data_IF_102488894859
#
_entry.id   IF_102488894859
#
_cell.length_a   1.000
_cell.length_b   1.000
_cell.length_c   1.000
_cell.angle_alpha   90.00
_cell.angle_beta   90.00
_cell.angle_gamma   90.00
#
_symmetry.space_group_name_H-M   'P 1'
#
loop_
_entity.id
_entity.type
_entity.pdbx_description
1 polymer ?
#
# COMPACT_ATOMS: atom_id res chain seq x y z
N UNK A 1 35.90 6.80 2.71
CA UNK A 1 35.27 8.73 2.95
C UNK A 1 34.29 8.68 1.64
N UNK A 2 32.90 8.94 2.12
CA UNK A 2 31.69 8.75 1.09
C UNK A 2 31.81 10.13 0.99
N UNK A 3 30.94 10.32 -0.32
CA UNK A 3 30.83 12.00 -0.92
C UNK A 3 29.61 12.15 -1.83
N UNK A 4 28.56 13.21 -1.84
CA UNK A 4 27.51 12.83 -2.72
C UNK A 4 27.15 14.90 -2.68
N UNK A 5 26.41 14.65 -3.98
CA UNK A 5 25.62 16.16 -4.15
C UNK A 5 24.14 15.81 -3.16
N UNK A 6 23.52 16.66 -2.47
CA UNK A 6 22.66 16.78 -1.74
C UNK A 6 21.67 18.06 -1.67
N UNK A 7 20.18 18.16 -1.89
CA UNK A 7 19.57 19.09 -2.23
C UNK A 7 19.49 20.25 -0.83
N UNK A 8 18.62 20.90 -0.70
CA UNK A 8 18.40 22.05 0.58
C UNK A 8 17.80 21.46 1.78
N UNK A 9 17.07 20.52 1.81
CA UNK A 9 16.31 19.63 2.57
C UNK A 9 16.89 19.15 3.81
N UNK A 10 17.68 17.87 2.58
CA UNK A 10 18.72 17.16 3.32
C UNK A 10 19.74 18.01 4.13
N UNK A 11 20.40 19.06 3.39
CA UNK A 11 20.88 19.68 4.29
C UNK A 11 20.46 20.69 5.68
N UNK A 12 18.98 21.44 5.69
CA UNK A 12 18.32 21.70 6.62
C UNK A 12 17.78 20.48 7.68
N UNK A 13 17.60 19.17 7.30
CA UNK A 13 17.62 18.23 8.42
C UNK A 13 18.93 17.87 8.48
N UNK A 14 20.14 17.64 8.37
CA UNK A 14 21.62 17.46 8.72
C UNK A 14 22.10 18.80 10.07
N UNK A 15 21.21 19.84 9.99
CA UNK A 15 21.53 21.17 10.74
C UNK A 15 20.65 20.44 11.85
N UNK A 16 19.86 20.24 11.49
CA UNK A 16 18.58 20.05 13.05
C UNK A 16 18.65 18.52 13.62
N UNK A 17 19.53 18.16 13.14
CA UNK A 17 19.93 16.75 14.24
C UNK A 17 20.74 17.57 15.26
N UNK A 18 21.87 18.72 15.24
CA UNK A 18 22.12 19.17 16.58
C UNK A 18 23.42 18.57 17.33
N UNK A 19 24.43 18.17 16.00
CA UNK A 19 25.70 17.43 16.15
C UNK A 19 26.31 18.70 16.67
N UNK A 20 27.67 17.98 17.58
CA UNK A 20 28.31 18.91 17.53
C UNK A 20 29.48 19.85 16.40
N UNK A 21 29.23 20.72 16.46
CA UNK A 21 29.88 21.81 15.18
C UNK A 21 31.40 21.57 15.04
N UNK A 22 32.06 21.58 14.69
CA UNK A 22 33.66 21.54 13.99
C UNK A 22 34.13 22.62 13.63
N UNK A 23 35.47 23.48 13.68
CA UNK A 23 35.54 24.92 13.31
C UNK A 23 36.67 24.12 11.97
N UNK A 24 35.95 25.10 10.91
CA UNK A 24 37.11 24.81 9.97
C UNK A 24 37.22 26.37 9.31
N UNK A 25 38.65 26.93 9.00
CA UNK A 25 38.86 27.58 8.35
C UNK A 25 38.31 27.63 6.85
N UNK A 26 37.98 26.57 5.99
CA UNK A 26 37.83 26.70 4.75
C UNK A 26 36.33 27.69 4.54
N UNK A 27 36.95 28.54 3.57
CA UNK A 27 35.59 29.54 3.53
C UNK A 27 34.34 28.89 2.55
N UNK A 28 34.68 27.60 2.16
CA UNK A 28 33.44 26.97 1.59
C UNK A 28 32.59 26.15 2.21
N UNK A 29 33.01 25.85 3.47
CA UNK A 29 32.16 24.67 4.41
C UNK A 29 31.08 25.80 5.01
N UNK A 30 29.38 25.07 4.62
CA UNK A 30 28.79 26.04 5.20
C UNK A 30 27.99 24.76 6.57
N UNK A 31 28.63 23.98 6.64
CA UNK A 31 28.72 22.77 7.92
C UNK A 31 29.32 21.90 8.15
N UNK A 32 30.14 22.03 9.05
CA UNK A 32 31.20 21.04 9.59
C UNK A 32 30.48 20.12 11.19
N UNK A 33 30.21 18.61 10.77
CA UNK A 33 29.74 18.23 12.32
C UNK A 33 30.88 16.99 12.95
N UNK A 34 30.68 16.58 13.75
CA UNK A 34 31.49 15.68 14.40
C UNK A 34 30.13 14.68 15.20
N UNK A 35 30.28 13.34 15.40
CA UNK A 35 29.52 12.51 16.30
C UNK A 35 29.65 12.97 17.62
N UNK A 36 28.45 12.68 18.45
CA UNK A 36 28.42 13.06 19.94
C UNK A 36 29.02 11.56 21.01
N UNK A 37 29.41 10.55 20.37
CA UNK A 37 29.41 9.41 21.21
C UNK A 37 28.55 8.52 21.41
N UNK A 38 26.79 9.35 21.24
CA UNK A 38 25.36 8.51 21.82
C UNK A 38 25.02 8.26 20.30
N UNK A 39 24.47 9.46 19.15
CA UNK A 39 24.20 8.64 17.77
C UNK A 39 25.27 8.35 16.99
N UNK A 40 26.00 9.20 17.02
CA UNK A 40 26.99 8.58 15.95
C UNK A 40 28.84 8.29 16.67
N UNK A 41 29.66 7.82 16.57
CA UNK A 41 31.38 7.44 16.89
C UNK A 41 31.68 9.08 17.46
N UNK A 42 32.46 9.49 18.23
CA UNK A 42 32.93 10.56 18.24
C UNK A 42 33.61 10.79 16.58
N UNK A 43 34.88 9.88 16.42
CA UNK A 43 35.33 9.91 15.16
C UNK A 43 34.45 10.20 13.66
N UNK A 44 33.27 9.70 13.59
CA UNK A 44 32.68 9.88 12.62
C UNK A 44 32.18 11.45 12.76
N UNK A 45 32.52 12.06 11.12
CA UNK A 45 32.11 13.36 10.90
C UNK A 45 31.39 13.98 9.21
N UNK A 46 30.71 14.58 9.32
CA UNK A 46 29.96 14.52 8.14
C UNK A 46 30.58 16.83 8.09
N UNK A 47 30.77 16.80 6.23
CA UNK A 47 31.02 18.42 5.98
C UNK A 47 30.47 18.64 4.51
N UNK A 48 30.00 19.43 5.00
CA UNK A 48 28.89 20.22 3.66
C UNK A 48 29.64 21.36 3.05
N UNK A 49 30.29 21.45 1.73
CA UNK A 49 30.31 22.18 1.04
C UNK A 49 29.64 22.93 -0.13
N UNK A 50 29.97 24.57 0.22
CA UNK A 50 28.81 25.23 -1.42
C UNK A 50 29.94 25.34 -2.12
N UNK A 51 29.64 25.01 -3.26
CA UNK A 51 30.10 25.38 -4.48
C UNK A 51 29.92 27.16 -4.85
N UNK A 52 30.86 27.88 -6.01
CA UNK A 52 30.50 28.90 -6.95
C UNK A 52 28.97 28.71 -7.16
N UNK A 53 28.52 27.69 -7.92
CA UNK A 53 27.21 27.51 -8.49
C UNK A 53 26.10 27.08 -7.45
N UNK A 54 26.46 27.45 -6.15
CA UNK A 54 25.50 27.45 -5.21
C UNK A 54 25.02 26.01 -4.87
N UNK A 55 25.67 24.63 -5.28
CA UNK A 55 25.49 23.79 -5.10
C UNK A 55 25.75 22.93 -3.80
N UNK A 56 24.92 22.01 -3.18
CA UNK A 56 25.87 21.15 -1.47
C UNK A 56 26.40 19.67 -1.76
N UNK A 57 27.49 20.14 -1.38
CA UNK A 57 28.13 18.86 -1.85
C UNK A 57 28.66 18.17 -0.57
N UNK A 58 27.97 17.37 0.43
CA UNK A 58 28.53 16.43 1.32
C UNK A 58 29.79 15.16 1.15
N UNK A 59 30.44 16.04 2.79
CA UNK A 59 31.79 14.64 2.85
C UNK A 59 31.17 13.59 3.47
N UNK A 60 31.31 12.64 4.34
CA UNK A 60 31.33 12.32 4.90
C UNK A 60 32.47 10.73 5.92
N UNK A 61 32.97 10.31 6.93
CA UNK A 61 33.59 9.70 7.02
C UNK A 61 33.02 8.04 6.74
N UNK A 62 31.99 8.00 7.03
CA UNK A 62 30.72 6.56 6.62
C UNK A 62 28.95 6.90 6.53
N UNK A 63 28.96 6.70 5.10
CA UNK A 63 27.36 6.89 5.11
C UNK A 63 26.57 6.21 5.47
N UNK A 64 27.15 5.19 6.03
CA UNK A 64 25.84 4.02 6.87
C UNK A 64 25.30 4.84 8.15
N UNK A 65 26.20 5.29 8.70
CA UNK A 65 25.81 6.16 9.93
C UNK A 65 25.21 7.40 9.52
N UNK A 66 25.57 7.97 8.41
CA UNK A 66 24.36 9.38 8.08
C UNK A 66 23.52 8.95 7.47
N UNK A 67 23.03 7.59 7.25
CA UNK A 67 21.84 7.17 6.84
C UNK A 67 21.09 6.92 7.81
N UNK A 68 21.55 6.68 9.36
CA UNK A 68 21.00 6.24 10.43
C UNK A 68 20.64 7.50 11.32
N UNK A 69 21.23 8.69 11.03
CA UNK A 69 21.45 10.12 11.66
C UNK A 69 20.37 10.38 10.79
N UNK A 70 20.39 10.93 10.15
CA UNK A 70 19.21 11.36 8.89
C UNK A 70 17.78 10.62 9.08
N UNK A 71 16.73 11.54 9.48
CA UNK A 71 15.24 11.08 9.21
C UNK A 71 15.22 10.10 8.23
N UNK A 72 15.14 9.26 8.20
CA UNK A 72 14.02 8.57 6.80
C UNK A 72 12.82 9.46 6.43
N UNK A 73 12.75 10.02 5.46
CA UNK A 73 11.62 10.91 4.91
C UNK A 73 10.47 9.76 5.09
N UNK A 74 9.54 10.50 6.26
CA UNK A 74 8.44 9.47 6.59
C UNK A 74 6.87 10.45 4.93
N UNK A 75 7.70 9.58 4.23
CA UNK A 75 6.07 9.74 3.19
C UNK A 75 5.05 9.66 4.06
N UNK A 76 3.82 10.01 3.82
CA UNK A 76 2.62 9.80 4.09
C UNK A 76 2.47 8.56 3.29
N UNK A 77 1.54 7.89 4.45
CA UNK A 77 1.92 6.22 3.73
C UNK A 77 0.15 6.15 3.67
N UNK A 78 -0.27 5.35 2.67
CA UNK A 78 -1.82 4.83 2.05
C UNK A 78 -1.81 3.33 1.77
N UNK A 79 -2.15 2.84 3.14
CA UNK A 79 -2.18 1.49 2.89
C UNK A 79 -4.01 0.93 1.81
N UNK A 80 -3.88 0.14 1.47
CA UNK A 80 -4.29 -0.84 0.37
C UNK A 80 -4.43 -2.02 0.30
N UNK A 81 -5.93 -2.69 0.49
CA UNK A 81 -6.15 -4.31 0.91
C UNK A 81 -7.84 -4.33 -0.01
N UNK A 82 -8.15 -5.54 0.38
CA UNK A 82 -8.99 -5.84 -0.08
C UNK A 82 -9.75 -7.36 0.52
N UNK A 83 -11.27 -7.22 0.46
CA UNK A 83 -12.16 -8.19 0.69
C UNK A 83 -13.06 -8.75 0.51
N UNK A 84 -13.44 -10.10 0.40
CA UNK A 84 -14.49 -10.71 -0.55
C UNK A 84 -13.76 -11.50 -1.59
N UNK A 85 -12.58 -11.74 -2.08
CA UNK A 85 -11.57 -12.15 -3.17
C UNK A 85 -12.13 -13.53 -3.09
N UNK A 86 -12.00 -14.24 -1.77
CA UNK A 86 -12.66 -15.74 -1.36
C UNK A 86 -13.79 -16.28 -1.86
N UNK A 87 -14.59 -15.23 -1.47
CA UNK A 87 -16.24 -15.52 -1.09
C UNK A 87 -17.00 -15.36 -2.69
N UNK A 88 -17.92 -16.33 -2.44
CA UNK A 88 -18.26 -16.76 -3.90
C UNK A 88 -19.42 -15.47 -4.39
N UNK A 89 -19.81 -15.03 -3.30
CA UNK A 89 -21.04 -14.15 -3.85
C UNK A 89 -20.59 -12.51 -3.52
N UNK A 90 -21.33 -12.11 -4.23
CA UNK A 90 -21.33 -10.11 -4.33
C UNK A 90 -19.74 -10.22 -5.06
N UNK A 91 -19.23 -8.81 -5.16
CA UNK A 91 -17.94 -8.40 -5.41
C UNK A 91 -16.78 -8.35 -4.57
N UNK A 92 -15.71 -7.48 -4.94
CA UNK A 92 -14.56 -7.59 -4.01
C UNK A 92 -14.66 -6.42 -3.82
N UNK A 93 -14.76 -5.89 -2.57
CA UNK A 93 -14.34 -4.56 -1.76
C UNK A 93 -12.59 -4.22 -2.04
N UNK A 94 -12.42 -3.08 -2.48
CA UNK A 94 -10.92 -2.58 -2.00
C UNK A 94 -11.22 -1.50 -1.64
N UNK A 95 -10.20 -1.47 -0.83
CA UNK A 95 -10.05 -0.73 0.57
C UNK A 95 -8.80 0.59 0.95
N UNK A 96 -8.98 1.66 1.04
CA UNK A 96 -7.21 2.12 1.24
C UNK A 96 -7.85 3.12 2.79
N UNK A 97 -6.56 3.61 3.14
CA UNK A 97 -6.83 4.30 4.39
C UNK A 97 -5.04 4.92 4.34
N UNK A 98 -5.99 6.21 5.09
CA UNK A 98 -4.49 7.34 5.45
C UNK A 98 -4.02 7.18 7.31
N UNK A 99 -4.85 5.41 7.34
CA UNK A 99 -4.36 5.50 9.04
C UNK A 99 -5.40 6.94 9.91
N UNK A 100 -6.29 7.58 9.28
CA UNK A 100 -7.32 7.84 10.27
C UNK A 100 -8.62 8.06 9.96
N UNK A 101 -8.66 7.81 8.19
CA UNK A 101 -10.16 6.96 7.63
C UNK A 101 -9.79 6.21 6.20
N UNK A 102 -10.85 5.85 6.20
CA UNK A 102 -11.07 3.88 5.61
C UNK A 102 -12.48 4.49 4.45
N UNK A 103 -11.63 4.73 3.59
CA UNK A 103 -12.10 4.85 1.93
C UNK A 103 -12.37 3.26 0.89
N UNK A 104 -13.52 2.95 0.55
CA UNK A 104 -13.72 2.00 0.06
C UNK A 104 -14.46 1.86 -1.40
N UNK A 105 -14.22 1.54 -1.99
CA UNK A 105 -15.02 1.40 -3.35
C UNK A 105 -14.99 -0.35 -3.78
N UNK A 106 -16.18 -1.13 -4.54
CA UNK A 106 -16.92 -2.14 -4.84
C UNK A 106 -16.54 -2.66 -6.11
N UNK A 107 -15.63 -3.44 -7.12
CA UNK A 107 -15.37 -4.50 -8.01
C UNK A 107 -16.96 -5.11 -8.29
N UNK A 108 -17.88 -4.84 -8.70
CA UNK A 108 -19.32 -5.23 -8.95
C UNK A 108 -18.75 -6.92 -9.68
N UNK A 109 -20.14 -7.79 -8.86
CA UNK A 109 -20.35 -9.11 -8.91
C UNK A 109 -19.77 -9.24 -11.20
N UNK A 110 -20.48 -8.50 -11.16
CA UNK A 110 -20.58 -8.62 -13.37
C UNK A 110 -19.06 -9.01 -13.57
N UNK A 111 -17.92 -7.90 -13.08
CA UNK A 111 -16.95 -8.19 -13.53
C UNK A 111 -16.19 -9.45 -13.48
N UNK A 112 -16.87 -10.80 -12.37
CA UNK A 112 -16.50 -11.72 -12.06
C UNK A 112 -17.46 -13.17 -12.56
N UNK A 113 -17.87 -12.54 -13.70
CA UNK A 113 -18.89 -13.74 -14.69
C UNK A 113 -19.04 -12.98 -16.34
N UNK A 114 -18.85 -14.68 -16.84
CA UNK A 114 -18.81 -14.08 -18.32
C UNK A 114 -18.02 -13.79 -19.32
N UNK A 115 -17.32 -12.91 -19.96
CA UNK A 115 -16.62 -11.92 -20.90
C UNK A 115 -15.68 -11.52 -20.20
N UNK A 116 -16.31 -10.95 -19.30
CA UNK A 116 -15.57 -9.66 -18.47
C UNK A 116 -14.53 -10.86 -17.20
N UNK A 117 -14.50 -11.72 -16.92
CA UNK A 117 -14.05 -12.72 -15.63
C UNK A 117 -13.10 -13.19 -17.08
N UNK A 118 -13.50 -13.46 -18.06
CA UNK A 118 -12.41 -14.33 -19.07
C UNK A 118 -11.27 -13.30 -19.08
N UNK A 119 -11.44 -12.25 -19.70
CA UNK A 119 -10.69 -10.97 -20.33
C UNK A 119 -9.56 -10.79 -18.57
N UNK A 120 -10.02 -10.69 -17.66
CA UNK A 120 -9.50 -10.37 -16.39
C UNK A 120 -9.63 -8.70 -16.19
N UNK A 121 -11.32 -8.26 -16.59
CA UNK A 121 -11.17 -6.93 -16.44
C UNK A 121 -11.48 -6.55 -14.93
N UNK A 122 -11.89 -7.66 -14.17
CA UNK A 122 -11.87 -7.27 -12.45
C UNK A 122 -10.24 -6.83 -11.87
N UNK A 123 -9.46 -7.01 -12.63
CA UNK A 123 -7.90 -6.54 -11.83
C UNK A 123 -7.87 -5.01 -12.69
N UNK A 124 -8.49 -4.55 -14.01
CA UNK A 124 -8.24 -3.53 -14.38
C UNK A 124 -9.32 -2.37 -13.51
N UNK A 125 -10.06 -3.08 -13.19
CA UNK A 125 -10.93 -2.55 -12.26
C UNK A 125 -10.74 -2.59 -11.03
N UNK A 126 -10.42 -3.16 -10.14
CA UNK A 126 -9.38 -2.63 -9.36
C UNK A 126 -8.29 -1.93 -9.05
N UNK A 127 -7.46 -1.85 -10.07
CA UNK A 127 -6.11 -0.89 -10.31
C UNK A 127 -7.55 0.75 -10.24
N UNK A 128 -8.33 0.44 -11.09
CA UNK A 128 -9.19 2.14 -11.13
C UNK A 128 -9.86 2.12 -9.99
N UNK A 129 -9.98 1.66 -8.86
CA UNK A 129 -10.45 2.32 -7.99
C UNK A 129 -9.49 2.32 -7.16
N UNK A 130 -8.69 1.61 -6.65
CA UNK A 130 -7.68 1.94 -6.31
C UNK A 130 -6.86 2.93 -6.03
N UNK A 131 -6.37 3.58 -7.49
CA UNK A 131 -6.16 4.98 -7.99
C UNK A 131 -7.17 6.09 -7.34
N UNK A 132 -8.03 5.58 -7.73
CA UNK A 132 -9.26 6.66 -7.26
C UNK A 132 -9.32 6.96 -5.41
N UNK A 133 -9.45 5.87 -5.21
CA UNK A 133 -9.29 6.07 -3.28
C UNK A 133 -7.57 6.71 -2.89
N UNK A 134 -6.76 5.83 -3.51
CA UNK A 134 -5.48 6.83 -3.15
C UNK A 134 -5.79 8.47 -3.69
N UNK A 135 -6.12 8.71 -4.43
CA UNK A 135 -6.30 10.22 -4.78
C UNK A 135 -7.31 10.80 -4.16
N UNK A 136 -8.23 10.17 -3.56
CA UNK A 136 -9.33 10.57 -2.50
C UNK A 136 -9.06 10.49 -1.18
N UNK A 137 -7.95 9.91 -0.75
CA UNK A 137 -7.33 10.12 0.35
C UNK A 137 -5.94 11.25 -0.07
N UNK A 138 -5.87 12.05 -0.77
CA UNK A 138 -4.95 12.94 -1.18
C UNK A 138 -3.68 12.77 -1.50
N UNK A 139 -3.03 11.17 -1.73
CA UNK A 139 -2.10 10.86 -1.72
C UNK A 139 -1.70 11.10 -3.45
N UNK A 140 0.08 11.62 -2.92
CA UNK A 140 0.61 12.33 -4.66
C UNK A 140 1.62 11.58 -5.07
N UNK A 141 2.00 11.17 -6.20
CA UNK A 141 3.07 10.73 -7.00
C UNK A 141 4.59 11.19 -6.58
N UNK A 142 5.41 10.45 -6.19
CA UNK A 142 6.71 11.25 -5.26
C UNK A 142 6.65 11.47 -3.89
N UNK A 143 5.50 11.59 -3.31
CA UNK A 143 5.31 12.47 -1.97
C UNK A 143 4.91 11.34 -1.11
N UNK A 144 3.68 10.60 -1.76
CA UNK A 144 3.20 9.66 -0.98
C UNK A 144 3.63 8.32 -1.49
N UNK A 145 3.95 7.17 -0.17
CA UNK A 145 4.14 5.71 -0.06
C UNK A 145 2.39 5.02 -0.05
N UNK A 146 2.27 4.11 -1.11
CA UNK A 146 1.47 3.20 -0.96
C UNK A 146 1.82 1.78 -0.90
N UNK A 147 1.49 1.35 0.60
CA UNK A 147 1.43 -0.25 1.22
C UNK A 147 0.12 -0.87 0.70
N UNK A 148 0.58 -2.01 -0.07
CA UNK A 148 -0.63 -2.20 -0.78
C UNK A 148 -0.69 -4.27 -0.40
N UNK A 149 -1.35 -4.60 0.04
CA UNK A 149 -1.40 -5.88 0.21
C UNK A 149 -0.73 -7.36 -0.76
N UNK A 150 -0.56 -8.19 -0.85
CA UNK A 150 0.27 -9.51 -1.70
C UNK A 150 -1.22 -10.06 -2.65
N UNK A 151 -2.28 -9.55 -2.33
CA UNK A 151 -3.62 -10.27 -3.26
C UNK A 151 -3.64 -10.44 -4.52
N UNK A 152 -4.44 -11.24 -5.28
CA UNK A 152 -3.66 -11.49 -6.63
C UNK A 152 -4.76 -10.24 -7.08
N UNK A 153 -6.08 -9.44 -7.27
CA UNK A 153 -6.79 -9.02 -7.37
C UNK A 153 -6.11 -6.97 -7.39
N UNK A 154 -5.49 -7.32 -6.68
CA UNK A 154 -4.42 -6.00 -6.71
C UNK A 154 -3.36 -5.57 -7.36
N UNK A 155 -2.90 -6.91 -8.21
CA UNK A 155 -1.73 -7.32 -9.35
C UNK A 155 -1.67 -6.17 -10.07
N UNK A 156 -2.53 -5.71 -11.26
CA UNK A 156 -2.84 -4.67 -11.78
C UNK A 156 -2.19 -3.50 -11.12
N UNK A 157 -3.12 -3.28 -9.73
CA UNK A 157 -3.19 -1.75 -8.95
C UNK A 157 -1.55 -1.83 -8.43
N UNK A 158 -1.39 -2.50 -8.66
CA UNK A 158 0.21 -2.02 -8.18
C UNK A 158 1.06 -1.65 -9.40
N UNK A 159 1.18 -2.36 -10.57
CA UNK A 159 1.59 -2.02 -11.86
C UNK A 159 0.97 -0.22 -12.00
N UNK A 160 -0.15 -0.12 -11.47
CA UNK A 160 -0.95 1.37 -12.33
C UNK A 160 -0.15 2.22 -11.11
N UNK A 161 0.02 2.41 -9.70
CA UNK A 161 0.29 2.90 -9.27
C UNK A 161 2.16 3.49 -9.08
N UNK A 162 3.04 2.78 -9.72
CA UNK A 162 4.32 2.81 -9.83
C UNK A 162 4.66 3.28 -11.07
N UNK A 163 3.53 2.75 -11.99
CA UNK A 163 3.58 4.17 -13.84
C UNK A 163 2.62 5.29 -13.07
N UNK A 164 2.03 5.43 -12.35
CA UNK A 164 1.49 6.89 -12.19
C UNK A 164 2.50 7.45 -11.03
N UNK A 165 3.64 6.97 -10.47
CA UNK A 165 4.94 7.62 -10.08
C UNK A 165 5.03 7.37 -8.64
N UNK A 166 3.96 6.85 -8.06
CA UNK A 166 3.97 6.35 -6.46
C UNK A 166 5.30 5.52 -6.10
N UNK A 167 5.56 5.60 -4.87
CA UNK A 167 6.38 4.81 -4.09
C UNK A 167 5.70 3.19 -3.44
N UNK A 168 6.17 2.74 -4.52
CA UNK A 168 4.97 1.20 -3.64
C UNK A 168 5.71 0.14 -3.10
N UNK A 169 5.15 -0.74 -2.19
CA UNK A 169 5.47 -1.44 -1.38
C UNK A 169 4.58 -2.07 -0.98
N UNK A 170 5.13 -3.55 -1.65
CA UNK A 170 4.17 -4.55 -1.04
C UNK A 170 4.18 -5.22 0.08
N UNK A 171 3.40 -5.34 1.37
CA UNK A 171 3.05 -5.60 2.65
C UNK A 171 2.17 -6.38 2.97
N UNK A 172 2.16 -6.97 4.25
CA UNK A 172 0.99 -7.53 4.56
C UNK A 172 0.34 -6.39 5.75
N UNK A 173 -1.40 -6.10 5.36
CA UNK A 173 -1.99 -5.29 6.11
C UNK A 173 -2.57 -5.79 6.86
N UNK A 174 -2.53 -5.03 8.29
CA UNK A 174 -3.35 -5.40 9.55
C UNK A 174 -3.35 -4.52 9.85
N UNK A 175 -4.66 -4.66 11.26
CA UNK A 175 -5.21 -3.61 11.99
C UNK A 175 -6.53 -2.82 10.92
N UNK A 176 -6.57 -1.27 11.46
CA UNK A 176 -7.64 -0.07 11.19
C UNK A 176 -8.15 -1.26 10.01
N UNK A 177 -7.56 -0.89 8.47
CA UNK A 177 -8.27 -0.96 7.08
C UNK A 177 -8.75 -2.56 7.12
N UNK A 178 -7.91 -3.07 7.88
CA UNK A 178 -8.20 -4.75 7.15
C UNK A 178 -9.97 -4.77 8.22
N UNK A 179 -10.00 -4.74 9.55
CA UNK A 179 -11.06 -4.73 10.30
C UNK A 179 -12.33 -4.03 9.80
N UNK A 180 -12.07 -3.02 9.02
CA UNK A 180 -13.39 -2.01 8.49
C UNK A 180 -13.35 -3.18 7.55
N UNK A 181 -12.42 -3.29 6.57
CA UNK A 181 -12.92 -3.93 5.37
C UNK A 181 -13.80 -5.07 5.79
N UNK A 182 -13.25 -5.86 6.24
CA UNK A 182 -14.18 -7.13 6.88
C UNK A 182 -15.19 -6.95 6.85
N UNK A 183 -15.59 -6.30 8.02
CA UNK A 183 -17.26 -5.42 8.60
C UNK A 183 -17.94 -5.00 7.29
N UNK A 184 -17.55 -3.91 6.38
CA UNK A 184 -18.03 -3.69 5.69
C UNK A 184 -18.70 -4.66 4.47
N UNK A 185 -17.52 -5.65 4.25
CA UNK A 185 -17.95 -6.48 3.14
C UNK A 185 -18.69 -7.36 3.69
N UNK A 186 -18.71 -7.69 5.25
CA UNK A 186 -20.21 -8.67 5.63
C UNK A 186 -21.10 -8.63 5.60
N UNK A 187 -21.80 -6.49 5.86
CA UNK A 187 -22.48 -5.78 5.83
C UNK A 187 -23.07 -6.05 4.15
N UNK A 188 -22.49 -5.78 3.40
CA UNK A 188 -22.66 -6.38 2.20
C UNK A 188 -23.10 -7.54 1.65
N UNK A 189 -22.13 -8.31 2.05
CA UNK A 189 -22.83 -9.68 1.40
C UNK A 189 -24.43 -10.17 2.46
N UNK A 190 -24.92 -9.24 3.58
CA UNK A 190 -25.78 -9.44 4.06
C UNK A 190 -26.69 -8.91 3.33
N UNK A 191 -26.77 -7.52 2.59
CA UNK A 191 -27.11 -7.18 2.15
C UNK A 191 -27.74 -7.40 0.35
N UNK A 192 -26.71 -8.74 0.31
CA UNK A 192 -27.58 -9.27 -1.02
C UNK A 192 -28.37 -10.70 -0.88
N UNK A 193 -28.50 -10.63 0.81
CA UNK A 193 -29.55 -11.53 1.26
C UNK A 193 -29.09 -12.86 1.91
N UNK A 194 -27.53 -12.67 1.93
CA UNK A 194 -27.11 -14.04 2.60
C UNK A 194 -26.39 -13.70 4.15
N UNK A 195 -26.83 -13.87 5.23
CA UNK A 195 -26.79 -13.45 6.29
C UNK A 195 -25.62 -14.15 6.86
N UNK A 196 -24.61 -15.14 6.05
CA UNK A 196 -23.70 -15.42 6.45
C UNK A 196 -22.21 -15.65 6.25
N UNK A 197 -21.46 -14.60 5.87
CA UNK A 197 -20.16 -14.18 5.80
C UNK A 197 -19.11 -14.68 6.70
N UNK A 198 -18.30 -15.83 5.88
CA UNK A 198 -17.00 -16.08 6.78
C UNK A 198 -15.84 -15.81 5.96
N UNK A 199 -15.08 -15.15 6.61
CA UNK A 199 -13.35 -15.14 5.78
C UNK A 199 -13.10 -16.73 5.36
N UNK A 200 -12.41 -16.46 4.16
CA UNK A 200 -11.69 -18.31 3.83
C UNK A 200 -10.28 -17.70 4.44
N UNK A 201 -10.18 -17.37 4.72
CA UNK A 201 -8.63 -17.39 5.59
C UNK A 201 -8.25 -17.46 6.92
N UNK A 202 -9.55 -17.21 7.75
CA UNK A 202 -9.75 -17.53 9.35
C UNK A 202 -10.21 -18.64 9.71
N UNK A 203 -11.32 -19.03 8.44
CA UNK A 203 -12.07 -19.85 9.25
C UNK A 203 -11.49 -21.28 9.17
N UNK A 204 -11.72 -22.28 10.23
CA UNK A 204 -10.89 -23.66 10.42
C UNK A 204 -11.67 -24.62 9.04
N UNK A 205 -12.48 -24.42 8.75
CA UNK A 205 -13.05 -25.45 7.19
C UNK A 205 -13.90 -24.69 6.51
N UNK A 206 -13.03 -23.95 5.28
CA UNK A 206 -13.95 -22.88 4.30
C UNK A 206 -14.12 -23.78 3.77
N UNK A 207 -13.88 -25.36 3.29
CA UNK A 207 -14.57 -26.09 2.25
C UNK A 207 -16.19 -26.16 2.94
N UNK A 208 -16.52 -26.43 4.03
CA UNK A 208 -17.70 -26.51 4.28
C UNK A 208 -18.69 -25.00 4.48
N UNK A 209 -17.67 -24.20 4.74
CA UNK A 209 -18.64 -22.90 4.64
C UNK A 209 -18.97 -22.43 2.83
N UNK A 210 -18.04 -22.66 2.47
CA UNK A 210 -17.88 -22.67 0.69
C UNK A 210 -19.29 -23.47 0.46
N UNK A 211 -19.61 -24.84 0.81
CA UNK A 211 -20.38 -25.33 0.49
C UNK A 211 -22.00 -24.86 0.75
N UNK A 212 -21.98 -24.38 2.09
CA UNK A 212 -23.48 -23.80 2.60
C UNK A 212 -23.73 -22.41 1.70
N UNK A 213 -22.84 -21.59 1.13
CA UNK A 213 -22.78 -20.88 0.65
C UNK A 213 -23.22 -20.81 -0.97
N UNK A 214 -22.91 -22.13 -1.55
CA UNK A 214 -23.53 -23.18 -3.05
C UNK A 214 -24.64 -23.29 -2.65
N UNK A 215 -25.45 -23.90 -1.81
CA UNK A 215 -26.36 -24.64 -1.07
C UNK A 215 -27.70 -23.72 -1.44
N UNK A 216 -26.92 -22.44 -0.45
CA UNK A 216 -28.07 -21.16 -0.36
C UNK A 216 -28.07 -21.01 -2.23
N UNK A 217 -27.11 -20.51 -3.46
CA UNK A 217 -27.47 -20.52 -4.06
C UNK A 217 -28.01 -20.96 -5.16
N UNK A 218 -28.19 -22.90 -5.01
CA UNK A 218 -28.67 -23.55 -5.65
C UNK A 218 -30.32 -23.93 -4.69
N UNK A 219 -30.84 -22.85 -3.97
CA UNK A 219 -32.15 -22.96 -3.71
C UNK A 219 -33.01 -21.87 -4.48
N UNK A 220 -32.38 -21.27 -5.16
CA UNK A 220 -33.10 -20.02 -5.71
C UNK A 220 -31.67 -19.64 -6.41
N UNK A 221 -31.52 -20.55 -8.00
CA UNK A 221 -30.69 -20.60 -8.58
C UNK A 221 -31.07 -19.17 -9.46
N UNK A 222 -32.21 -18.88 -10.04
CA UNK A 222 -32.69 -17.68 -10.98
C UNK A 222 -32.08 -16.47 -10.91
N UNK A 223 -32.35 -16.10 -9.38
CA UNK A 223 -31.97 -14.64 -8.63
C UNK A 223 -30.30 -14.56 -7.92
N UNK A 224 -29.99 -16.11 -7.69
CA UNK A 224 -28.79 -15.77 -6.60
C UNK A 224 -27.58 -16.23 -7.74
N UNK A 225 -27.62 -16.87 -9.02
CA UNK A 225 -26.66 -16.77 -9.86
C UNK A 225 -26.06 -15.52 -10.29
N UNK A 226 -26.98 -14.21 -10.69
CA UNK A 226 -26.63 -12.87 -10.69
C UNK A 226 -25.75 -12.37 -9.64
N UNK A 227 -25.52 -12.87 -8.49
CA UNK A 227 -24.79 -12.16 -7.43
C UNK A 227 -24.09 -13.27 -7.21
N UNK A 228 -23.44 -14.04 -8.00
CA UNK A 228 -22.43 -15.15 -7.91
C UNK A 228 -21.48 -15.41 -8.62
N UNK A 229 -20.08 -15.13 -7.93
CA UNK A 229 -18.98 -15.28 -8.86
C UNK A 229 -19.02 -16.54 -9.89
N UNK A 230 -19.90 -16.71 -10.95
CA UNK A 230 -20.25 -17.65 -11.86
C UNK A 230 -18.82 -18.15 -12.81
N UNK A 231 -17.85 -16.92 -13.18
CA UNK A 231 -16.72 -16.83 -13.45
C UNK A 231 -15.71 -18.72 -13.00
N UNK A 232 -16.28 -18.43 -11.82
CA UNK A 232 -15.32 -19.15 -11.27
C UNK A 232 -15.02 -20.98 -11.92
N UNK A 233 -14.31 -22.05 -11.70
CA UNK A 233 -14.14 -23.07 -12.30
C UNK A 233 -15.44 -24.04 -11.21
N UNK A 234 -16.07 -23.57 -10.28
CA UNK A 234 -17.38 -24.00 -9.27
C UNK A 234 -18.36 -24.62 -10.58
N UNK A 235 -18.26 -22.77 -10.64
CA UNK A 235 -19.85 -22.56 -11.53
C UNK A 235 -19.69 -23.12 -13.22
N UNK A 236 -18.26 -23.08 -13.67
CA UNK A 236 -18.74 -23.71 -14.48
C UNK A 236 -18.68 -25.39 -15.01
N UNK A 237 -18.07 -26.45 -13.83
CA UNK A 237 -18.18 -27.62 -14.10
C UNK A 237 -19.98 -28.23 -14.05
N UNK A 238 -21.07 -27.22 -13.50
CA UNK A 238 -22.41 -27.89 -13.34
C UNK A 238 -22.88 -27.76 -15.00
N UNK A 239 -22.73 -26.94 -15.16
CA UNK A 239 -23.49 -26.23 -16.66
C UNK A 239 -23.00 -27.49 -17.86
N UNK A 240 -22.35 -28.12 -17.74
CA UNK A 240 -22.18 -29.81 -18.48
C UNK A 240 -23.19 -30.58 -18.37
#
# INVERSE_FOLDING_TARGET
MDTRLIDSETFKMLKSIGLPGRDQSNPYVVLSVRGDGVRAPESWTATVYRNKKGQLKLVTSDDSVLRKLLPVEQKPVIQVDDSGWGFPLGGVMIGATDGTRVETGLIDTKFFQGELFKTHAYLSEAARITLGLVKDLGGRPGETRVEICSGYVNSRSKDLLEREGYDVKVTEITGLLQDQLEKRYKEYVKSLGYPAYYDPKETRSPAMAFKEVIKWIDEDPENRMKIAKTGWKYFRSKRT
#
